data_IF_162212707687
#
_entry.id   IF_162212707687
#
_cell.length_a   1.000
_cell.length_b   1.000
_cell.length_c   1.000
_cell.angle_alpha   90.00
_cell.angle_beta   90.00
_cell.angle_gamma   90.00
#
_symmetry.space_group_name_H-M   'P 1'
#
loop_
_entity.id
_entity.type
_entity.pdbx_description
1 polymer ?
#
# COMPACT_ATOMS: atom_id res chain seq x y z
N UNK A 1 -7.74 -4.34 -6.76
CA UNK A 1 -7.31 -2.87 -6.37
C UNK A 1 -5.62 -3.14 -6.63
N UNK A 2 -4.81 -2.19 -6.64
CA UNK A 2 -3.48 -1.96 -6.40
C UNK A 2 -3.49 -0.45 -5.79
N UNK A 3 -1.88 -0.35 -5.46
CA UNK A 3 -1.50 1.13 -4.91
C UNK A 3 -1.17 2.11 -6.43
N UNK A 4 -1.24 3.11 -6.40
CA UNK A 4 -1.03 3.94 -7.10
C UNK A 4 0.66 4.23 -6.93
N UNK A 5 1.13 4.66 -8.86
CA UNK A 5 2.40 4.38 -8.38
C UNK A 5 3.24 5.70 -8.07
N UNK A 6 2.64 6.82 -8.29
CA UNK A 6 3.41 7.64 -6.80
C UNK A 6 3.14 7.60 -5.61
N UNK A 7 2.27 6.24 -4.85
CA UNK A 7 2.33 6.13 -3.25
C UNK A 7 3.96 5.22 -3.19
N UNK A 8 3.73 4.17 -4.49
CA UNK A 8 5.15 3.27 -4.10
C UNK A 8 6.45 3.66 -4.16
N UNK A 9 6.12 4.93 -5.22
CA UNK A 9 7.77 5.95 -5.42
C UNK A 9 7.67 6.57 -3.80
N UNK A 10 6.75 7.04 -3.51
CA UNK A 10 6.66 7.48 -1.84
C UNK A 10 7.51 6.59 -0.70
N UNK A 11 6.86 5.44 -1.09
CA UNK A 11 7.14 4.41 -0.40
C UNK A 11 8.89 3.85 -0.31
N UNK A 12 9.39 3.70 -1.76
CA UNK A 12 10.37 3.75 -1.60
C UNK A 12 11.76 5.20 -1.42
N UNK A 13 10.88 6.13 -1.01
CA UNK A 13 12.13 7.46 -1.11
C UNK A 13 12.28 6.89 0.80
N UNK A 14 10.75 6.92 1.50
CA UNK A 14 10.75 6.97 2.78
C UNK A 14 11.39 5.80 3.60
N UNK A 15 12.39 5.88 4.64
CA UNK A 15 13.04 4.74 5.51
C UNK A 15 12.68 4.29 6.67
N UNK A 16 11.36 5.10 7.42
CA UNK A 16 10.58 4.81 7.90
C UNK A 16 9.59 4.06 7.92
N UNK A 17 8.50 4.68 6.74
CA UNK A 17 7.66 3.68 6.32
C UNK A 17 8.14 2.40 5.24
N UNK A 18 9.08 2.28 4.75
CA UNK A 18 9.66 0.74 4.59
C UNK A 18 10.00 -0.10 5.43
N UNK A 19 10.81 0.58 6.70
CA UNK A 19 10.81 0.00 8.11
C UNK A 19 9.32 -0.35 8.59
N UNK A 20 8.62 0.57 9.03
CA UNK A 20 6.45 -0.06 9.66
C UNK A 20 6.16 -1.34 8.52
N UNK A 21 6.26 -1.48 7.40
CA UNK A 21 6.01 -1.83 6.26
C UNK A 21 6.72 -3.28 6.47
N UNK A 22 7.87 -3.38 6.54
CA UNK A 22 8.67 -4.81 6.88
C UNK A 22 8.14 -5.50 7.83
N UNK A 23 8.28 -4.74 9.41
CA UNK A 23 7.37 -5.01 10.22
C UNK A 23 5.99 -5.95 10.13
N UNK A 24 4.71 -5.08 9.64
CA UNK A 24 4.04 -5.13 9.41
C UNK A 24 3.48 -6.96 8.86
N UNK A 25 4.37 -6.41 8.13
CA UNK A 25 4.39 -7.72 6.69
C UNK A 25 4.73 -9.05 7.06
N UNK A 26 5.66 -8.77 8.04
CA UNK A 26 6.66 -9.86 8.86
C UNK A 26 7.70 -10.11 7.28
N UNK A 27 8.53 -9.01 6.83
CA UNK A 27 9.18 -9.57 5.43
C UNK A 27 10.70 -8.69 5.44
N UNK A 28 11.54 -9.31 5.03
CA UNK A 28 12.80 -9.04 4.35
C UNK A 28 12.88 -7.68 3.95
N UNK A 29 13.83 -6.93 4.01
CA UNK A 29 14.27 -5.63 3.07
C UNK A 29 14.15 -6.06 1.35
N UNK A 30 14.65 -7.85 1.42
CA UNK A 30 14.59 -7.63 -0.14
C UNK A 30 12.98 -8.32 -0.31
N UNK A 31 12.58 -9.39 0.20
CA UNK A 31 11.03 -9.03 -0.13
C UNK A 31 10.18 -8.09 -0.14
N UNK A 32 10.18 -7.01 0.57
CA UNK A 32 9.32 -5.99 0.89
C UNK A 32 9.97 -5.10 -0.60
N UNK A 33 11.10 -5.36 -1.31
CA UNK A 33 11.29 -4.61 -2.43
C UNK A 33 10.84 -5.62 -3.87
N UNK A 34 10.43 -6.70 -3.43
CA UNK A 34 9.65 -7.73 -4.62
C UNK A 34 8.26 -6.87 -4.41
N UNK A 35 7.61 -7.17 -3.27
CA UNK A 35 6.44 -6.60 -3.08
C UNK A 35 6.09 -5.48 -3.87
N UNK A 36 6.94 -4.45 -3.52
CA UNK A 36 7.07 -2.38 -4.16
C UNK A 36 6.95 -2.87 -5.20
N UNK A 37 7.73 -3.69 -6.27
CA UNK A 37 7.68 -3.99 -7.49
C UNK A 37 6.49 -4.80 -8.25
N UNK A 38 6.31 -5.72 -7.75
CA UNK A 38 5.60 -6.71 -8.48
C UNK A 38 4.33 -5.21 -8.32
N UNK A 39 3.95 -4.91 -6.77
CA UNK A 39 2.38 -3.95 -7.27
C UNK A 39 1.16 -4.61 -7.51
N UNK A 40 1.40 -6.11 -7.34
CA UNK A 40 -0.24 -7.12 -7.34
C UNK A 40 -1.54 -6.41 -6.63
N UNK A 41 -2.18 -6.43 -7.53
CA UNK A 41 -3.85 -6.66 -7.47
C UNK A 41 -3.82 -7.46 -6.30
N UNK A 42 -4.78 -7.09 -5.09
CA UNK A 42 -5.14 -7.62 -4.18
C UNK A 42 -4.25 -8.60 -3.24
N UNK A 43 -2.99 -7.53 -3.55
CA UNK A 43 -1.97 -8.50 -3.14
C UNK A 43 -1.46 -7.25 -1.50
N UNK A 44 -0.44 -7.84 -0.39
CA UNK A 44 0.29 -7.80 0.79
C UNK A 44 0.17 -6.06 0.65
N UNK A 45 -0.15 -4.90 -0.21
CA UNK A 45 -0.16 -3.57 0.05
C UNK A 45 -1.61 -3.31 -0.11
N UNK A 46 -2.49 -4.26 -0.42
CA UNK A 46 -3.86 -3.71 -0.67
C UNK A 46 -4.79 -3.82 0.70
N UNK A 47 -3.96 -4.85 1.59
CA UNK A 47 -4.78 -5.12 2.70
C UNK A 47 -5.05 -3.74 4.07
N UNK A 48 -5.92 -3.51 4.51
CA UNK A 48 -6.38 -2.86 5.49
C UNK A 48 -5.09 -2.15 6.12
N UNK A 49 -4.93 -3.03 6.93
CA UNK A 49 -3.76 -2.66 7.72
C UNK A 49 -2.45 -1.96 7.57
N UNK A 50 -2.35 -2.73 6.29
CA UNK A 50 -0.96 -2.09 5.26
C UNK A 50 -1.17 -0.99 5.02
N UNK A 51 -2.34 -0.59 4.33
CA UNK A 51 -3.34 0.89 4.01
C UNK A 51 -3.34 1.78 5.05
N UNK A 52 -4.11 1.59 6.29
CA UNK A 52 -3.46 2.50 7.57
C UNK A 52 -2.01 3.14 7.94
N UNK A 53 -1.29 1.68 7.61
CA UNK A 53 0.08 2.43 7.93
C UNK A 53 0.77 3.34 6.75
N UNK A 54 0.45 3.22 5.74
CA UNK A 54 0.58 3.92 4.23
C UNK A 54 0.14 5.53 4.51
N UNK A 55 -1.48 5.40 4.95
CA UNK A 55 -2.30 6.67 5.05
C UNK A 55 -1.59 7.25 6.35
N UNK A 56 -1.17 6.65 7.54
CA UNK A 56 -1.16 7.32 8.79
C UNK A 56 0.35 7.79 8.59
N UNK A 57 1.74 7.43 7.72
CA UNK A 57 2.76 7.99 7.23
C UNK A 57 3.13 8.87 6.33
N UNK A 58 1.85 8.71 5.38
CA UNK A 58 1.70 9.73 4.63
C UNK A 58 1.03 10.87 4.75
N UNK A 59 0.48 11.33 5.52
CA UNK A 59 -0.44 12.12 6.21
C UNK A 59 -1.84 11.92 5.10
N UNK A 60 -2.13 11.02 4.36
CA UNK A 60 -3.22 11.15 3.22
C UNK A 60 -4.71 10.23 3.90
N UNK A 61 -5.40 9.98 3.28
CA UNK A 61 -6.74 9.29 3.16
C UNK A 61 -6.29 8.26 2.51
N UNK A 62 -7.04 6.97 3.36
CA UNK A 62 -7.23 5.78 2.84
C UNK A 62 -7.14 5.49 1.55
N UNK A 63 -8.83 5.83 1.08
CA UNK A 63 -8.79 5.90 -0.11
C UNK A 63 -8.18 6.53 -1.44
N UNK A 64 -7.17 7.46 -0.84
CA UNK A 64 -6.74 8.26 -2.15
C UNK A 64 -5.51 7.49 -2.48
N UNK A 65 -5.06 6.10 -1.59
CA UNK A 65 -3.67 5.25 -2.00
C UNK A 65 -3.82 4.56 -3.23
N UNK A 66 -4.80 3.96 -3.70
CA UNK A 66 -5.38 3.04 -4.72
C UNK A 66 -6.05 3.37 -5.94
N UNK A 67 -5.47 2.74 -7.06
CA UNK A 67 -6.22 2.53 -8.05
C UNK A 67 -6.91 1.83 -7.66
N UNK A 68 -8.39 2.54 -9.02
CA UNK A 68 -10.25 1.85 -9.04
C UNK A 68 -10.33 2.12 -7.56
N UNK A 69 -10.55 3.31 -7.27
CA UNK A 69 -12.26 3.85 -6.03
C UNK A 69 -12.81 2.32 -5.69
N UNK A 70 -13.56 2.09 -5.48
CA UNK A 70 -14.64 1.75 -5.30
C UNK A 70 -15.73 2.21 -5.86
N UNK A 71 -16.38 2.41 -7.14
CA UNK A 71 -17.78 2.57 -7.42
C UNK A 71 -18.48 2.14 -6.59
N UNK A 72 -19.72 3.24 -6.27
CA UNK A 72 -20.91 3.24 -5.50
C UNK A 72 -21.85 2.43 -5.95
N UNK A 73 -21.52 1.17 -7.06
CA UNK A 73 -21.85 -0.21 -7.93
C UNK A 73 -21.61 -1.20 -7.01
N UNK A 74 -20.62 -1.56 -6.51
CA UNK A 74 -19.92 -2.52 -5.49
C UNK A 74 -20.88 -2.71 -4.09
N UNK A 75 -21.00 -1.82 -3.67
CA UNK A 75 -22.16 -2.10 -2.31
C UNK A 75 -23.42 -1.98 -2.82
N UNK A 76 -23.92 -2.57 -3.79
CA UNK A 76 -25.53 -2.97 -4.19
C UNK A 76 -25.77 -4.13 -4.70
N UNK A 77 -24.31 -5.42 -4.59
CA UNK A 77 -25.29 -6.90 -5.16
C UNK A 77 -25.31 -7.68 -3.59
#
# INVERSE_FOLDING_TARGET
MRLKPEIIQLIRDRRDLKRALMASLDVTRTRLFYILAENKEDGPLTRIKTGLIISGNLNRDLETLYEGQPTMEDVSK
#
